data_IF_577042775135
#
_entry.id   IF_577042775135
#
_cell.length_a   1.000
_cell.length_b   1.000
_cell.length_c   1.000
_cell.angle_alpha   90.00
_cell.angle_beta   90.00
_cell.angle_gamma   90.00
#
_symmetry.space_group_name_H-M   'P 1'
#
loop_
_entity.id
_entity.type
_entity.pdbx_description
1 polymer ?
#
# COMPACT_ATOMS: atom_id res chain seq x y z
N UNK A 1 -7.70 -8.25 8.28
CA UNK A 1 -7.92 -6.70 7.66
C UNK A 1 -6.58 -5.89 7.68
N UNK A 2 -6.32 -6.36 6.42
CA UNK A 2 -5.01 -5.34 6.07
C UNK A 2 -5.54 -3.95 5.92
N UNK A 3 -4.20 -2.81 6.05
CA UNK A 3 -4.53 -1.95 5.56
C UNK A 3 -3.04 -1.35 4.69
N UNK A 4 -3.41 -1.04 3.46
CA UNK A 4 -2.58 -0.36 2.29
C UNK A 4 -2.46 0.90 2.58
N UNK A 5 -1.63 1.75 2.99
CA UNK A 5 -1.68 3.36 3.21
C UNK A 5 -0.77 3.93 2.10
N UNK A 6 -1.31 4.84 1.62
CA UNK A 6 -0.14 4.96 0.53
C UNK A 6 -0.01 6.29 0.49
N UNK A 7 1.53 6.50 0.46
CA UNK A 7 1.47 8.30 0.93
C UNK A 7 2.76 8.29 -0.43
N UNK A 8 2.42 9.79 -0.97
CA UNK A 8 2.96 9.79 -2.32
C UNK A 8 3.38 11.51 -2.73
N UNK A 9 3.92 12.04 -3.78
CA UNK A 9 4.02 13.63 -3.64
C UNK A 9 2.64 13.62 -4.10
N UNK A 10 2.31 14.90 -4.33
CA UNK A 10 1.18 15.39 -5.35
C UNK A 10 0.63 14.90 -6.83
N UNK A 11 2.12 15.24 -7.63
CA UNK A 11 2.30 15.24 -8.74
C UNK A 11 1.51 13.94 -8.98
N UNK A 12 1.97 12.88 -8.38
CA UNK A 12 1.21 11.01 -8.89
C UNK A 12 -0.26 11.47 -9.02
N UNK A 13 -1.33 11.86 -7.78
CA UNK A 13 -2.38 12.41 -8.16
C UNK A 13 -2.84 12.96 -9.04
N UNK A 14 -1.75 13.79 -9.69
CA UNK A 14 -2.57 15.43 -11.27
C UNK A 14 -2.92 14.08 -12.39
N UNK A 15 -1.69 13.19 -12.36
CA UNK A 15 -1.72 12.02 -13.55
C UNK A 15 -3.38 11.19 -13.06
N UNK A 16 -3.42 10.58 -11.98
CA UNK A 16 -4.19 9.40 -11.58
C UNK A 16 -5.01 9.62 -10.53
N UNK A 17 -6.31 9.91 -10.58
CA UNK A 17 -7.42 10.48 -9.96
C UNK A 17 -7.38 8.78 -8.88
N UNK A 18 -7.79 9.46 -7.13
CA UNK A 18 -7.33 8.66 -6.06
C UNK A 18 -8.03 7.31 -6.11
N UNK A 19 -9.63 7.75 -6.91
CA UNK A 19 -10.07 6.07 -6.52
C UNK A 19 -9.44 5.15 -8.18
N UNK A 20 -8.62 5.42 -8.99
CA UNK A 20 -8.08 5.15 -9.79
C UNK A 20 -6.98 4.19 -8.76
N UNK A 21 -6.54 4.98 -8.47
CA UNK A 21 -4.96 4.40 -7.53
C UNK A 21 -5.10 3.64 -6.96
N UNK A 22 -6.01 3.78 -5.99
CA UNK A 22 -6.55 2.86 -4.41
C UNK A 22 -7.19 1.35 -5.51
N UNK A 23 -7.73 1.58 -6.50
CA UNK A 23 -8.07 0.09 -7.11
C UNK A 23 -7.19 -0.81 -7.60
N UNK A 24 -6.08 0.09 -7.99
CA UNK A 24 -4.62 -0.46 -9.05
C UNK A 24 -4.38 -1.46 -7.53
N UNK A 25 -4.17 -0.82 -6.31
CA UNK A 25 -3.42 -1.47 -5.34
C UNK A 25 -4.18 -2.45 -4.74
N UNK A 26 -5.90 -2.34 -4.60
CA UNK A 26 -6.55 -3.13 -4.13
C UNK A 26 -6.46 -4.24 -5.20
N UNK A 27 -6.70 -4.40 -6.30
CA UNK A 27 -6.27 -5.53 -7.43
C UNK A 27 -5.27 -6.00 -6.81
N UNK A 28 -3.79 -6.22 -6.74
CA UNK A 28 -3.14 -6.58 -6.15
C UNK A 28 -2.90 -7.14 -5.20
N UNK A 29 -3.43 -6.63 -4.31
CA UNK A 29 -4.05 -7.13 -3.21
C UNK A 29 -4.57 -8.22 -2.94
N UNK A 30 -5.93 -8.19 -3.69
CA UNK A 30 -6.77 -9.33 -3.50
C UNK A 30 -6.31 -10.09 -4.65
N UNK A 31 -5.42 -10.15 -5.88
CA UNK A 31 -5.07 -11.15 -6.29
C UNK A 31 -3.85 -11.93 -5.38
N UNK A 32 -3.60 -11.72 -5.06
CA UNK A 32 -2.44 -12.11 -3.89
C UNK A 32 -2.74 -13.26 -3.36
N UNK A 33 -3.95 -13.67 -3.09
CA UNK A 33 -3.91 -14.40 -2.47
C UNK A 33 -4.14 -15.12 -0.82
N UNK A 34 -3.82 -13.86 0.18
CA UNK A 34 -3.61 -13.75 1.19
C UNK A 34 -4.40 -13.30 1.56
N UNK A 35 -5.10 -12.48 1.48
CA UNK A 35 -6.73 -11.64 2.26
C UNK A 35 -7.90 -12.61 1.90
N UNK A 36 -8.85 -11.89 2.65
CA UNK A 36 -10.32 -11.94 2.04
C UNK A 36 -10.60 -10.78 1.62
N UNK A 37 -11.10 -10.66 0.25
CA UNK A 37 -10.91 -9.97 -0.59
C UNK A 37 -11.93 -8.16 -0.02
N UNK A 38 -12.88 -8.53 0.91
CA UNK A 38 -13.85 -7.44 1.46
C UNK A 38 -13.35 -6.96 2.40
N UNK A 39 -11.94 -7.32 3.29
CA UNK A 39 -10.97 -7.18 4.24
C UNK A 39 -10.38 -6.50 4.21
N UNK A 40 -9.98 -5.73 2.78
CA UNK A 40 -8.88 -5.11 2.24
C UNK A 40 -8.97 -3.88 2.19
N UNK A 41 -8.31 -3.06 2.79
CA UNK A 41 -8.62 -0.92 3.12
C UNK A 41 -7.26 -0.77 2.35
N UNK A 42 -7.50 0.16 1.81
CA UNK A 42 -6.79 1.05 0.62
C UNK A 42 -7.40 2.44 0.57
N UNK A 43 -5.89 3.18 0.64
CA UNK A 43 -6.45 4.78 0.80
C UNK A 43 -5.08 5.39 0.68
N UNK A 44 -4.84 6.63 -0.40
CA UNK A 44 -3.90 7.22 -0.55
C UNK A 44 -4.00 9.04 -0.28
N UNK A 45 -3.02 9.24 0.43
CA UNK A 45 -2.81 10.98 0.94
C UNK A 45 -1.45 10.87 -0.13
N UNK A 46 -1.61 12.17 -0.65
CA UNK A 46 -0.61 13.22 -1.26
C UNK A 46 -0.51 14.16 -0.01
N UNK A 47 1.23 14.55 -1.00
CA UNK A 47 2.14 15.69 0.06
C UNK A 47 2.34 16.43 -1.07
N UNK A 48 1.78 17.76 -0.15
CA UNK A 48 2.44 18.87 -1.60
C UNK A 48 3.91 19.83 -0.70
N UNK A 49 4.47 19.06 0.36
CA UNK A 49 5.60 20.03 0.79
C UNK A 49 6.35 18.35 1.46
N UNK A 50 7.33 17.84 0.81
CA UNK A 50 8.17 16.83 1.50
C UNK A 50 9.42 17.11 0.73
N UNK A 51 10.64 16.15 1.42
CA UNK A 51 11.38 16.26 1.30
C UNK A 51 12.01 14.22 0.60
N UNK A 52 12.83 14.44 -0.33
CA UNK A 52 13.31 12.82 -0.55
C UNK A 52 14.81 13.48 -0.60
N UNK A 53 15.34 13.13 0.63
CA UNK A 53 16.74 13.38 0.91
C UNK A 53 16.90 15.11 0.99
N UNK A 54 17.37 15.34 0.08
CA UNK A 54 17.67 17.17 -0.03
C UNK A 54 17.13 17.74 -1.53
N UNK A 55 15.98 17.01 -1.90
CA UNK A 55 15.23 17.79 -2.61
C UNK A 55 13.33 17.03 -2.89
N UNK A 56 12.67 17.39 -3.77
CA UNK A 56 11.29 17.13 -3.71
C UNK A 56 11.64 16.87 -4.56
N UNK A 57 11.98 15.33 -5.11
CA UNK A 57 11.78 14.41 -5.69
C UNK A 57 10.10 13.48 -5.99
N UNK A 58 9.52 13.30 -6.73
CA UNK A 58 8.24 12.46 -6.79
C UNK A 58 8.67 10.91 -6.34
N UNK A 59 7.47 10.66 -5.60
CA UNK A 59 7.57 9.65 -4.75
C UNK A 59 6.14 9.11 -4.71
N UNK A 60 6.44 7.38 -4.34
CA UNK A 60 5.22 6.83 -3.73
C UNK A 60 5.56 5.58 -2.53
N UNK A 61 5.20 5.98 -1.47
CA UNK A 61 5.19 4.62 -0.39
C UNK A 61 3.84 4.11 0.03
N UNK A 62 4.40 2.63 -0.29
CA UNK A 62 2.80 1.92 0.76
C UNK A 62 3.17 1.16 1.91
N UNK A 63 2.73 1.86 2.81
CA UNK A 63 2.82 1.25 4.40
C UNK A 63 1.71 -0.04 4.20
N UNK A 64 2.01 -1.56 4.11
CA UNK A 64 0.71 -2.54 4.53
C UNK A 64 0.97 -2.75 5.76
N UNK A 65 -0.50 -2.71 6.62
CA UNK A 65 -0.45 -3.30 7.89
C UNK A 65 -0.93 -4.97 8.15
N UNK A 66 -0.85 -5.47 8.28
CA UNK A 66 -1.47 -6.89 7.99
C UNK A 66 -1.11 -7.93 9.64
N UNK A 67 -2.25 -8.24 10.02
CA UNK A 67 -2.15 -9.34 10.99
C UNK A 67 -1.37 -10.74 10.28
N UNK A 68 0.05 -10.70 11.49
CA UNK A 68 0.62 -11.97 11.98
C UNK A 68 0.16 -13.06 11.11
N UNK A 69 1.00 -13.94 10.96
CA UNK A 69 1.13 -14.95 10.58
C UNK A 69 1.08 -15.47 8.86
N UNK A 70 1.47 -14.52 7.36
CA UNK A 70 1.84 -15.17 6.73
C UNK A 70 3.58 -15.28 6.40
N UNK A 71 4.14 -15.90 5.65
CA UNK A 71 5.45 -15.99 5.72
C UNK A 71 6.37 -14.86 5.06
N UNK A 72 7.49 -14.87 5.78
CA UNK A 72 8.28 -13.84 4.88
C UNK A 72 8.27 -13.82 3.13
N UNK A 73 8.31 -14.79 2.99
CA UNK A 73 8.12 -15.30 1.66
C UNK A 73 6.86 -14.22 0.79
N UNK A 74 5.61 -14.66 1.66
CA UNK A 74 4.64 -13.83 1.14
C UNK A 74 4.48 -12.70 1.15
N UNK A 75 4.96 -12.29 2.10
CA UNK A 75 4.92 -10.66 2.40
C UNK A 75 6.29 -9.97 1.56
N UNK A 76 6.94 -10.61 1.03
CA UNK A 76 8.33 -9.90 0.08
C UNK A 76 7.54 -10.60 -1.11
N UNK A 77 6.81 -11.29 -1.64
CA UNK A 77 6.03 -11.52 -3.11
C UNK A 77 5.01 -9.97 -3.01
N UNK A 78 4.60 -9.75 -1.95
CA UNK A 78 3.25 -9.43 -1.82
C UNK A 78 3.69 -7.47 -1.94
N UNK A 79 4.92 -7.03 -1.98
CA UNK A 79 5.95 -5.32 -1.92
C UNK A 79 6.16 -5.62 -3.40
N UNK A 80 7.11 -6.69 -3.74
CA UNK A 80 7.38 -6.80 -5.00
C UNK A 80 5.98 -6.29 -6.25
N UNK A 81 4.89 -7.48 -5.49
CA UNK A 81 3.81 -7.24 -6.59
C UNK A 81 3.41 -6.21 -7.03
N UNK A 82 3.47 -4.99 -5.81
CA UNK A 82 2.78 -3.99 -5.81
C UNK A 82 3.91 -2.63 -6.16
N UNK A 83 4.82 -3.00 -5.53
CA UNK A 83 6.07 -2.29 -6.41
C UNK A 83 5.95 -2.37 -8.24
N UNK A 84 6.09 -3.52 -8.61
CA UNK A 84 5.97 -3.99 -10.06
C UNK A 84 4.66 -3.09 -10.67
N UNK A 85 3.35 -3.26 -10.49
CA UNK A 85 2.35 -2.61 -10.53
C UNK A 85 2.61 -1.21 -10.93
N UNK A 86 3.14 -0.68 -9.42
CA UNK A 86 3.26 0.99 -9.62
C UNK A 86 4.24 1.74 -10.32
N UNK A 87 5.24 0.81 -10.60
CA UNK A 87 6.03 0.73 -11.46
C UNK A 87 6.04 0.63 -13.17
N UNK A 88 5.43 0.56 -13.43
CA UNK A 88 4.80 -0.22 -14.80
C UNK A 88 3.66 1.67 -15.37
N UNK A 89 2.89 1.67 -13.97
CA UNK A 89 1.78 3.42 -13.99
C UNK A 89 2.62 3.87 -13.73
N UNK A 90 3.65 4.56 -13.08
CA UNK A 90 4.73 5.73 -13.35
C UNK A 90 5.92 5.58 -13.21
N UNK A 91 6.67 5.32 -14.61
CA UNK A 91 7.25 4.91 -15.12
C UNK A 91 8.66 5.75 -14.55
N UNK A 92 8.16 7.07 -14.46
CA UNK A 92 9.18 8.74 -14.42
C UNK A 92 8.90 8.88 -12.95
N UNK A 93 8.81 7.98 -11.94
CA UNK A 93 8.92 8.56 -10.65
C UNK A 93 9.97 7.55 -10.00
N UNK A 94 10.98 7.94 -10.09
CA UNK A 94 12.22 7.31 -9.23
C UNK A 94 11.99 6.93 -8.12
N UNK A 95 11.18 7.11 -7.37
CA UNK A 95 11.00 6.23 -5.59
C UNK A 95 10.20 5.75 -5.26
N UNK A 96 10.08 4.35 -5.33
CA UNK A 96 8.81 3.88 -4.98
C UNK A 96 9.16 2.36 -4.12
N UNK A 97 8.56 2.34 -3.15
CA UNK A 97 8.97 1.47 -2.35
C UNK A 97 7.32 1.16 -1.57
N UNK A 98 7.87 -0.49 -0.86
CA UNK A 98 6.48 -0.66 -0.07
C UNK A 98 7.57 -1.57 0.80
N UNK A 99 6.70 -1.45 2.50
CA UNK A 99 6.96 -2.30 3.13
C UNK A 99 5.83 -2.79 4.04
N UNK A 100 5.53 -4.00 4.28
CA UNK A 100 4.81 -4.86 5.46
C UNK A 100 5.05 -4.64 6.82
N UNK A 101 4.09 -4.53 7.64
CA UNK A 101 4.60 -4.88 8.98
C UNK A 101 3.25 -5.87 9.24
N UNK A 102 3.51 -6.66 10.40
CA UNK A 102 2.59 -7.31 11.17
C UNK A 102 2.35 -6.70 12.35
N UNK A 103 0.76 -7.18 12.56
CA UNK A 103 0.00 -6.44 14.14
C UNK A 103 0.23 -7.97 14.69
N UNK A 104 -0.44 -8.05 16.07
CA UNK A 104 0.00 -9.09 16.68
C UNK A 104 -1.59 -9.42 16.91
N UNK A 105 -2.18 -10.70 16.88
CA UNK A 105 -3.26 -10.93 16.41
C UNK A 105 -4.60 -10.83 17.97
N UNK A 106 -3.39 -11.35 19.00
CA UNK A 106 -3.76 -11.24 20.27
C UNK A 106 -4.52 -9.42 20.84
N UNK A 107 -3.94 -8.73 20.34
CA UNK A 107 -4.07 -7.45 21.07
C UNK A 107 -5.46 -6.45 19.50
N UNK A 108 -5.70 -7.66 18.47
CA UNK A 108 -6.62 -6.69 17.37
C UNK A 108 -8.13 -7.23 18.26
N UNK A 109 -8.87 -6.26 17.55
CA UNK A 109 -10.19 -5.89 17.82
C UNK A 109 -10.66 -5.46 17.00
N UNK A 110 -12.03 -5.94 16.72
CA UNK A 110 -13.10 -5.48 15.47
C UNK A 110 -14.44 -5.02 16.20
N UNK A 111 -15.02 -4.28 15.48
CA UNK A 111 -16.91 -4.47 15.89
C UNK A 111 -17.57 -5.86 16.43
N UNK A 112 -16.98 -6.65 15.00
CA UNK A 112 -17.42 -8.25 14.92
C UNK A 112 -17.68 -8.98 16.05
N UNK A 113 -16.22 -8.68 17.00
CA UNK A 113 -15.48 -9.25 17.92
C UNK A 113 -16.22 -9.01 19.22
N UNK A 114 -17.22 -8.35 19.06
CA UNK A 114 -17.58 -7.90 20.51
C UNK A 114 -19.09 -8.49 20.53
N UNK A 115 -19.50 -9.32 19.60
CA UNK A 115 -20.72 -9.90 19.77
C UNK A 115 -21.96 -9.16 18.86
#
# INVERSE_FOLDING_TARGET
MPHFIIHCSDDILQSMPQSEFNQHVYSVAAHSGLFVSGDIKVRVQAFSTYLVGEQQQSFIHVFASIMQGRTVEQRAALSRAVVTKLTSLFPDTPNIAMNVDEFEKATYCNKAMLG
#
